data_IF_523252110930
#
_entry.id   IF_523252110930
#
_cell.length_a   1.000
_cell.length_b   1.000
_cell.length_c   1.000
_cell.angle_alpha   90.00
_cell.angle_beta   90.00
_cell.angle_gamma   90.00
#
_symmetry.space_group_name_H-M   'P 1'
#
loop_
_entity.id
_entity.type
_entity.pdbx_description
1 polymer ?
#
# COMPACT_ATOMS: atom_id res chain seq x y z
N UNK A 1 26.93 8.09 16.05
CA UNK A 1 26.22 7.55 16.25
C UNK A 1 24.85 8.44 16.26
N UNK A 2 24.38 8.70 15.25
CA UNK A 2 23.13 9.36 14.81
C UNK A 2 21.86 8.40 15.67
N UNK A 3 21.98 9.75 16.71
CA UNK A 3 20.24 9.06 17.77
C UNK A 3 19.23 8.85 17.41
N UNK A 4 18.96 8.22 16.42
CA UNK A 4 17.33 8.33 15.81
C UNK A 4 16.25 8.20 16.97
N UNK A 5 15.28 9.36 16.95
CA UNK A 5 14.25 9.27 18.01
C UNK A 5 13.10 8.18 17.32
N UNK A 6 12.66 7.10 18.05
CA UNK A 6 12.13 6.09 17.52
C UNK A 6 10.41 6.06 18.86
N UNK A 7 9.53 6.08 18.17
CA UNK A 7 8.56 6.00 18.81
C UNK A 7 7.73 5.11 18.19
N UNK A 8 6.66 4.01 19.15
CA UNK A 8 5.96 2.67 18.53
C UNK A 8 4.75 3.05 18.80
N UNK A 9 3.52 3.27 17.96
CA UNK A 9 2.81 3.33 18.03
C UNK A 9 1.81 1.73 17.83
N UNK A 10 1.44 1.39 18.65
CA UNK A 10 0.22 0.26 18.44
C UNK A 10 -1.17 0.18 18.26
N UNK A 11 -1.34 0.84 16.95
CA UNK A 11 -2.68 1.78 16.94
C UNK A 11 -3.71 0.85 15.04
N UNK A 12 -4.73 1.12 15.02
CA UNK A 12 -4.94 0.89 13.67
C UNK A 12 -4.44 2.05 12.72
N UNK A 13 -3.95 1.74 11.63
CA UNK A 13 -3.92 2.44 10.59
C UNK A 13 -4.79 3.25 9.98
N UNK A 14 -5.90 2.70 10.28
CA UNK A 14 -7.49 3.66 9.58
C UNK A 14 -7.72 4.32 10.77
N UNK A 15 -6.85 4.58 11.53
CA UNK A 15 -7.52 5.99 12.73
C UNK A 15 -5.72 6.06 13.47
N UNK A 16 -5.08 6.69 13.27
CA UNK A 16 -3.79 7.22 13.77
C UNK A 16 -4.21 8.17 14.77
N UNK A 17 -3.53 8.46 15.86
CA UNK A 17 -3.08 9.48 16.67
C UNK A 17 -2.51 10.46 16.92
N UNK A 18 -2.28 10.41 15.61
CA UNK A 18 -0.93 11.59 14.84
C UNK A 18 -1.50 12.95 14.31
N UNK A 19 -1.36 13.75 14.08
CA UNK A 19 -2.05 15.59 13.78
C UNK A 19 -1.73 15.44 12.44
N UNK A 20 -3.14 15.93 12.32
CA UNK A 20 -3.54 16.39 10.44
C UNK A 20 -2.10 17.35 10.56
N UNK A 21 -1.66 16.54 8.84
CA UNK A 21 -0.60 18.10 8.59
C UNK A 21 0.43 17.93 8.75
N UNK A 22 1.35 16.77 9.77
CA UNK A 22 2.42 16.77 10.55
C UNK A 22 3.78 15.82 10.31
N UNK A 23 3.04 15.10 8.99
CA UNK A 23 4.50 14.07 8.84
C UNK A 23 4.82 14.71 7.21
N UNK A 24 5.91 14.47 7.62
CA UNK A 24 6.76 15.12 5.95
C UNK A 24 6.74 13.87 4.70
N UNK A 25 6.70 12.39 5.68
CA UNK A 25 7.11 11.17 4.69
C UNK A 25 6.03 9.80 5.45
N UNK A 26 5.06 9.07 4.82
CA UNK A 26 4.64 8.08 4.99
C UNK A 26 5.59 6.56 4.23
N UNK A 27 5.43 6.21 4.57
CA UNK A 27 6.40 4.48 4.25
C UNK A 27 4.88 3.68 4.37
N UNK A 28 4.57 2.76 3.32
CA UNK A 28 4.03 1.85 3.56
C UNK A 28 4.64 0.34 2.84
N UNK A 29 4.76 -0.61 3.24
CA UNK A 29 5.64 -1.71 2.34
C UNK A 29 4.77 -2.77 3.21
N UNK A 30 3.90 -3.57 1.89
CA UNK A 30 3.49 -4.58 2.13
C UNK A 30 2.20 -4.98 3.02
N UNK A 31 1.73 -3.81 3.33
CA UNK A 31 0.75 -3.29 3.92
C UNK A 31 -0.77 -3.11 3.76
N UNK A 32 -1.07 -2.48 2.49
CA UNK A 32 -1.97 -1.71 1.81
C UNK A 32 -2.80 -3.62 1.47
N UNK A 33 -2.24 -4.06 0.93
CA UNK A 33 -2.24 -5.62 0.20
C UNK A 33 -3.47 -6.67 1.58
N UNK A 34 -3.01 -6.31 2.70
CA UNK A 34 -3.18 -7.05 4.00
C UNK A 34 -4.08 -6.14 4.74
N UNK A 35 -4.40 -5.19 5.20
CA UNK A 35 -5.12 -4.42 5.90
C UNK A 35 -6.64 -4.42 5.53
N UNK A 36 -7.69 -4.63 6.38
CA UNK A 36 -9.03 -4.53 6.21
C UNK A 36 -9.94 -3.77 5.06
N UNK A 37 -9.43 -2.85 5.64
CA UNK A 37 -9.66 -1.15 5.41
C UNK A 37 -8.33 -0.46 4.82
N UNK A 38 -8.15 -0.90 3.30
CA UNK A 38 -6.92 -0.02 2.53
C UNK A 38 -7.23 1.48 2.53
N UNK A 39 -8.61 1.79 1.73
CA UNK A 39 -9.24 3.05 1.90
C UNK A 39 -8.90 3.85 3.00
N UNK A 40 -9.94 3.99 3.90
CA UNK A 40 -9.85 4.29 5.58
C UNK A 40 -8.29 4.57 5.34
N UNK A 41 -7.55 3.99 5.40
CA UNK A 41 -5.92 3.91 5.90
C UNK A 41 -5.03 5.08 5.09
N UNK A 42 -5.64 4.89 3.57
CA UNK A 42 -5.14 6.28 2.50
C UNK A 42 -6.09 7.34 3.52
N UNK A 43 -7.04 7.75 3.18
CA UNK A 43 -7.62 8.54 3.72
C UNK A 43 -6.83 9.06 5.19
N UNK A 44 -6.29 8.14 6.03
CA UNK A 44 -5.75 8.87 7.20
C UNK A 44 -4.07 9.30 6.92
N UNK A 45 -3.29 8.41 6.21
CA UNK A 45 -2.37 8.54 5.46
C UNK A 45 -2.38 10.14 4.98
N UNK A 46 -3.19 10.29 3.99
CA UNK A 46 -3.48 11.58 3.54
C UNK A 46 -3.89 12.50 4.58
N UNK A 47 -4.84 12.30 5.67
CA UNK A 47 -4.71 13.43 6.99
C UNK A 47 -4.13 13.75 7.40
N UNK A 48 -2.68 12.61 7.63
CA UNK A 48 -1.23 13.01 8.19
C UNK A 48 -0.25 14.19 7.43
N UNK A 49 -0.15 13.09 6.40
CA UNK A 49 0.79 13.88 5.56
C UNK A 49 0.83 15.37 5.34
N UNK A 50 1.54 16.38 4.98
CA UNK A 50 1.87 17.58 5.16
C UNK A 50 1.61 17.86 3.55
N UNK A 51 1.26 19.09 2.95
CA UNK A 51 0.71 19.98 1.66
C UNK A 51 1.41 19.05 0.39
N UNK A 52 3.44 19.17 1.07
CA UNK A 52 4.55 18.62 0.20
C UNK A 52 4.66 17.45 0.40
N UNK A 53 3.83 16.42 1.44
CA UNK A 53 4.78 15.42 1.83
C UNK A 53 4.41 14.29 0.89
N UNK A 54 5.18 13.35 1.16
CA UNK A 54 5.62 11.99 0.26
C UNK A 54 4.91 10.67 0.71
N UNK A 55 3.94 10.21 0.24
CA UNK A 55 3.86 8.89 0.56
C UNK A 55 4.64 7.77 -0.52
N UNK A 56 5.35 6.56 0.22
CA UNK A 56 6.21 6.14 -0.61
C UNK A 56 5.57 4.49 -0.29
N UNK A 57 5.40 3.92 -1.05
CA UNK A 57 5.00 2.57 -0.76
C UNK A 57 5.50 1.62 -1.48
N UNK A 58 5.36 -0.06 -0.78
CA UNK A 58 5.70 -1.08 -1.75
C UNK A 58 4.82 -2.37 -1.57
N UNK A 59 4.09 -2.87 -2.53
CA UNK A 59 3.05 -3.76 -2.03
C UNK A 59 2.71 -4.81 -3.29
N UNK A 60 2.11 -5.75 -2.97
CA UNK A 60 1.42 -6.77 -3.59
C UNK A 60 0.43 -6.26 -4.34
N UNK A 61 0.27 -6.77 -5.74
CA UNK A 61 -1.31 -6.39 -5.87
C UNK A 61 -1.37 -7.26 -7.58
N UNK A 62 -2.88 -6.76 -8.25
CA UNK A 62 -3.26 -7.38 -9.42
C UNK A 62 -2.28 -7.11 -10.15
N UNK A 63 -1.99 -7.93 -10.88
CA UNK A 63 -1.27 -8.10 -12.68
C UNK A 63 -1.87 -7.98 -13.25
N UNK A 64 -1.75 -6.96 -14.39
CA UNK A 64 -2.51 -6.79 -15.62
C UNK A 64 -2.94 -7.64 -16.44
N UNK A 65 -2.07 -9.08 -16.39
CA UNK A 65 -1.98 -10.19 -17.08
C UNK A 65 -3.57 -10.97 -16.75
N UNK A 66 -4.36 -10.92 -17.63
CA UNK A 66 -5.40 -11.71 -17.17
C UNK A 66 -5.62 -12.51 -17.28
N UNK A 67 -5.01 -13.67 -17.63
CA UNK A 67 -5.05 -15.42 -16.59
C UNK A 67 -4.27 -15.47 -15.65
N UNK A 68 -2.82 -14.48 -15.25
CA UNK A 68 -2.33 -13.89 -14.19
C UNK A 68 -3.64 -13.78 -13.02
N UNK A 69 -4.44 -12.51 -13.24
CA UNK A 69 -5.51 -11.88 -12.35
C UNK A 69 -6.79 -12.74 -12.06
N UNK A 70 -6.84 -13.85 -12.97
CA UNK A 70 -7.94 -14.76 -13.01
C UNK A 70 -7.58 -15.85 -11.86
N UNK A 71 -6.26 -16.33 -11.71
CA UNK A 71 -5.66 -17.12 -10.88
C UNK A 71 -5.56 -16.43 -9.41
N UNK A 72 -5.18 -15.19 -9.45
CA UNK A 72 -5.42 -14.26 -8.45
C UNK A 72 -6.48 -14.09 -7.67
N UNK A 73 -7.57 -14.26 -8.40
CA UNK A 73 -9.14 -13.78 -8.11
C UNK A 73 -9.71 -14.90 -7.58
N UNK A 74 -9.01 -16.05 -7.94
CA UNK A 74 -9.69 -17.57 -7.34
C UNK A 74 -8.90 -18.03 -6.36
N UNK A 75 -7.03 -17.74 -6.42
CA UNK A 75 -6.24 -18.16 -4.88
C UNK A 75 -6.99 -16.76 -3.83
N UNK A 76 -7.93 -15.95 -3.89
CA UNK A 76 -7.82 -14.87 -3.19
C UNK A 76 -8.88 -15.35 -2.43
N UNK A 77 -9.64 -16.42 -2.37
CA UNK A 77 -10.90 -17.15 -1.60
C UNK A 77 -10.01 -17.55 -0.64
N UNK A 78 -8.95 -18.43 -0.40
CA UNK A 78 -8.48 -18.81 0.49
C UNK A 78 -6.96 -18.72 0.90
N UNK A 79 -6.37 -17.47 0.20
CA UNK A 79 -5.26 -17.33 0.15
C UNK A 79 -4.76 -16.35 1.45
N UNK A 80 -5.41 -15.23 1.69
CA UNK A 80 -5.32 -14.07 2.76
C UNK A 80 -5.41 -14.99 4.01
N UNK A 81 -6.05 -16.24 4.16
CA UNK A 81 -6.42 -16.57 5.31
C UNK A 81 -5.24 -17.37 6.21
N UNK A 82 -4.32 -17.95 5.16
CA UNK A 82 -2.86 -18.45 5.22
C UNK A 82 -1.65 -17.26 5.05
N UNK A 83 -1.86 -15.89 4.69
CA UNK A 83 -1.08 -15.43 4.27
C UNK A 83 -1.33 -14.18 4.82
N UNK A 84 -1.69 -14.02 6.27
CA UNK A 84 -2.02 -12.60 7.13
C UNK A 84 -2.78 -11.91 6.38
N UNK A 85 -3.51 -12.16 5.83
CA UNK A 85 -4.72 -10.94 5.33
C UNK A 85 -4.33 -10.97 3.83
N UNK A 86 -3.19 -10.88 3.09
CA UNK A 86 -2.86 -10.33 2.02
C UNK A 86 -3.27 -10.66 0.72
N UNK A 87 -4.24 -9.54 0.10
CA UNK A 87 -4.91 -10.02 -0.97
C UNK A 87 -4.15 -9.75 -2.21
N UNK A 88 -3.99 -10.53 -3.13
CA UNK A 88 -2.44 -10.41 -4.07
C UNK A 88 -4.12 -9.95 -5.90
N UNK A 89 -4.85 -9.52 -5.31
CA UNK A 89 -5.69 -9.19 -6.39
C UNK A 89 -5.90 -7.81 -6.30
N UNK A 90 -6.10 -7.19 -5.22
CA UNK A 90 -5.84 -5.69 -5.06
C UNK A 90 -5.50 -4.68 -6.22
N UNK A 91 -5.58 -3.93 -7.04
CA UNK A 91 -5.39 -2.98 -7.79
C UNK A 91 -4.86 -2.34 -6.69
N UNK A 92 -3.73 -2.39 -6.64
CA UNK A 92 -2.97 -0.79 -5.91
C UNK A 92 -2.68 0.37 -6.55
N UNK A 93 -3.09 0.68 -7.51
CA UNK A 93 -2.43 1.72 -8.64
C UNK A 93 -3.89 2.65 -8.48
N UNK A 94 -4.94 1.60 -9.18
CA UNK A 94 -6.19 2.29 -8.69
C UNK A 94 -6.63 2.83 -6.90
N UNK A 95 -6.66 2.26 -6.30
CA UNK A 95 -6.52 2.11 -4.92
C UNK A 95 -6.28 3.44 -4.12
N UNK A 96 -4.80 3.79 -4.62
CA UNK A 96 -4.17 4.76 -4.51
C UNK A 96 -4.10 6.01 -5.06
N UNK A 97 -4.82 5.90 -6.27
CA UNK A 97 -5.18 6.84 -7.02
C UNK A 97 -6.90 7.57 -6.25
N UNK A 98 -7.71 6.68 -6.71
CA UNK A 98 -8.94 7.22 -6.08
C UNK A 98 -9.30 7.53 -4.39
N UNK A 99 -7.88 7.30 -3.90
CA UNK A 99 -7.45 7.63 -2.58
C UNK A 99 -7.31 9.35 -2.38
N UNK A 100 -6.95 10.34 -4.05
CA UNK A 100 -7.07 11.51 -3.70
C UNK A 100 -5.25 11.70 -3.83
N UNK A 101 -4.62 10.43 -4.31
CA UNK A 101 -2.89 10.72 -4.42
C UNK A 101 -2.90 10.79 -6.20
N UNK A 102 -1.66 11.65 -6.32
CA UNK A 102 -0.80 11.80 -7.69
C UNK A 102 0.13 10.82 -7.63
N UNK A 103 0.45 10.23 -8.49
CA UNK A 103 1.81 9.22 -8.46
C UNK A 103 2.79 10.68 -8.94
N UNK A 104 3.93 10.41 -7.94
CA UNK A 104 5.34 11.47 -8.51
C UNK A 104 6.36 9.76 -9.49
N UNK A 105 6.10 8.68 -9.18
CA UNK A 105 6.68 8.04 -9.56
C UNK A 105 5.89 6.64 -9.42
N UNK A 106 5.78 5.37 -10.38
CA UNK A 106 5.32 4.31 -10.32
C UNK A 106 5.98 3.16 -11.17
N UNK A 107 6.23 2.20 -10.26
CA UNK A 107 6.76 1.38 -10.84
C UNK A 107 5.96 -0.74 -10.74
N UNK A 108 6.44 -1.42 -11.55
CA UNK A 108 5.84 -2.89 -11.03
C UNK A 108 6.70 -3.71 -11.69
N UNK A 109 6.31 -4.95 -11.10
CA UNK A 109 7.65 -6.27 -11.84
C UNK A 109 6.57 -7.22 -11.84
N UNK A 110 7.13 -8.46 -12.14
CA UNK A 110 7.03 -9.63 -11.50
C UNK A 110 8.20 -9.97 -10.80
N UNK A 111 8.41 -10.12 -9.44
CA UNK A 111 9.31 -10.69 -8.74
C UNK A 111 10.16 -11.73 -9.21
N UNK A 112 11.46 -11.79 -9.37
CA UNK A 112 12.22 -13.15 -9.74
C UNK A 112 12.29 -14.26 -8.71
N UNK A 113 11.97 -15.50 -9.59
CA UNK A 113 11.87 -16.40 -8.07
C UNK A 113 10.66 -16.86 -7.55
N UNK A 114 9.87 -15.72 -7.67
CA UNK A 114 8.41 -16.48 -7.51
C UNK A 114 7.25 -16.57 -7.89
N UNK A 115 6.61 -17.12 -8.04
CA UNK A 115 5.28 -16.99 -8.65
C UNK A 115 4.44 -16.42 -8.91
N UNK A 116 4.05 -16.40 -10.45
CA UNK A 116 3.44 -14.99 -10.93
C UNK A 116 2.22 -14.09 -9.82
N UNK A 117 1.75 -15.35 -10.07
CA UNK A 117 0.26 -14.50 -9.12
C UNK A 117 0.45 -14.21 -7.67
N UNK A 118 1.69 -14.81 -7.06
CA UNK A 118 1.72 -14.04 -6.07
C UNK A 118 3.02 -12.80 -5.61
N UNK A 119 3.72 -12.58 -7.08
CA UNK A 119 5.42 -12.36 -7.15
C UNK A 119 4.67 -10.34 -8.14
N UNK A 120 3.40 -10.12 -8.45
CA UNK A 120 3.63 -8.64 -9.09
C UNK A 120 3.20 -7.89 -8.14
N UNK A 121 4.16 -6.96 -7.82
CA UNK A 121 4.58 -5.91 -7.35
C UNK A 121 4.08 -4.47 -7.70
N UNK A 122 3.68 -3.53 -6.39
CA UNK A 122 3.67 -2.08 -7.10
C UNK A 122 4.69 -1.22 -6.30
N UNK A 123 5.36 -0.74 -6.73
CA UNK A 123 6.21 0.87 -5.75
C UNK A 123 6.79 1.35 -6.41
N UNK A 124 6.82 2.89 -5.54
CA UNK A 124 6.60 4.44 -5.96
C UNK A 124 6.23 5.06 -4.62
N UNK A 125 6.31 6.48 -5.45
CA UNK A 125 6.26 7.16 -4.72
C UNK A 125 4.70 8.39 -4.97
N UNK A 126 3.87 8.64 -4.21
CA UNK A 126 3.22 9.68 -4.43
C UNK A 126 2.84 10.89 -3.45
N UNK A 127 1.91 11.78 -4.29
CA UNK A 127 1.67 13.13 -3.30
C UNK A 127 0.51 13.41 -2.95
N UNK A 128 -0.70 14.19 -2.01
CA UNK A 128 -1.91 14.53 -2.01
C UNK A 128 -1.95 15.56 -3.57
N UNK A 129 -3.31 14.74 -3.95
CA UNK A 129 -3.34 15.40 -5.31
C UNK A 129 -4.26 16.93 -4.62
N UNK A 130 -3.70 18.03 -5.44
CA UNK A 130 -4.16 19.53 -5.05
C UNK A 130 -5.94 19.30 -5.63
#
# INVERSE_FOLDING_TARGET
KNNLNVEFLIESASSLSVESNSIDTVVSTYALCSIPEPQKTLHEIKRVLKDDGVFIFSEHGLSPNKRVSFIQNITDFFYPKIAGGCHTNRNIEQLISDSGFQFLDLNNIYLPGTQKFLGYNYWGKAKVSS
#
